data_IF_370292749028
#
_entry.id   IF_370292749028
#
_cell.length_a   1.000
_cell.length_b   1.000
_cell.length_c   1.000
_cell.angle_alpha   90.00
_cell.angle_beta   90.00
_cell.angle_gamma   90.00
#
_symmetry.space_group_name_H-M   'P 1'
#
loop_
_entity.id
_entity.type
_entity.pdbx_description
1 polymer ?
#
# COMPACT_ATOMS: atom_id res chain seq x y z
N UNK A 1 -5.38 -8.19 4.49
CA UNK A 1 -6.77 -8.56 3.98
C UNK A 1 -6.61 -9.87 3.07
N UNK A 2 -6.31 -9.78 2.10
CA UNK A 2 -6.25 -10.77 0.63
C UNK A 2 -6.03 -12.50 1.11
N UNK A 3 -4.73 -12.57 1.91
CA UNK A 3 -4.09 -13.12 2.54
C UNK A 3 -4.55 -13.81 3.64
N UNK A 4 -5.66 -13.78 4.03
CA UNK A 4 -6.77 -13.98 4.97
C UNK A 4 -7.66 -15.08 4.61
N UNK A 5 -8.12 -14.48 2.78
CA UNK A 5 -8.95 -15.41 2.62
C UNK A 5 -9.02 -16.50 2.30
N UNK A 6 -8.37 -17.52 3.23
CA UNK A 6 -7.89 -19.06 2.82
C UNK A 6 -8.24 -19.85 3.77
N UNK A 7 -8.16 -21.01 3.12
CA UNK A 7 -8.20 -22.29 4.54
C UNK A 7 -7.17 -22.11 5.19
N UNK A 8 -7.37 -22.68 6.79
CA UNK A 8 -6.60 -22.58 8.11
C UNK A 8 -5.02 -23.16 7.97
N UNK A 9 -5.37 -24.46 7.60
CA UNK A 9 -4.03 -25.13 7.59
C UNK A 9 -3.01 -24.56 6.31
N UNK A 10 -3.40 -23.50 5.66
CA UNK A 10 -2.49 -22.78 4.71
C UNK A 10 -1.69 -21.53 5.56
N UNK A 11 -1.07 -21.57 6.07
CA UNK A 11 0.09 -20.92 6.33
C UNK A 11 0.90 -19.15 6.20
N UNK A 12 0.15 -18.28 6.93
CA UNK A 12 0.97 -17.01 6.51
C UNK A 12 1.16 -16.11 7.76
N UNK A 13 1.77 -15.12 7.59
CA UNK A 13 2.24 -13.98 8.96
C UNK A 13 0.83 -13.36 9.29
N UNK A 14 -0.25 -13.42 9.01
CA UNK A 14 -1.42 -13.16 9.21
C UNK A 14 -2.51 -14.05 9.37
N UNK A 15 -3.16 -14.47 10.66
CA UNK A 15 -4.82 -15.64 10.87
C UNK A 15 -5.18 -15.64 9.82
N UNK A 16 -5.96 -16.68 9.27
CA UNK A 16 -6.86 -15.93 8.11
C UNK A 16 -8.22 -16.01 8.81
N UNK A 17 -9.65 -15.41 8.38
CA UNK A 17 -10.23 -14.96 8.63
C UNK A 17 -11.28 -16.10 8.85
N UNK A 18 -11.83 -16.16 10.33
CA UNK A 18 -12.79 -17.21 10.51
C UNK A 18 -14.24 -16.92 9.99
N UNK A 19 -14.77 -18.24 9.71
CA UNK A 19 -15.84 -18.47 9.53
C UNK A 19 -17.32 -17.65 9.92
N UNK A 20 -18.11 -17.04 9.62
CA UNK A 20 -19.20 -16.86 9.96
C UNK A 20 -18.83 -15.43 11.46
N UNK A 21 -17.63 -14.54 10.94
CA UNK A 21 -17.11 -13.82 11.77
C UNK A 21 -16.79 -12.86 11.15
N UNK A 22 -17.15 -11.38 11.70
CA UNK A 22 -16.94 -10.09 10.83
C UNK A 22 -15.57 -9.54 10.77
N UNK A 23 -15.01 -9.66 8.96
CA UNK A 23 -13.99 -8.81 8.56
C UNK A 23 -12.94 -8.38 9.29
N UNK A 24 -12.21 -7.87 9.75
CA UNK A 24 -11.39 -7.49 10.38
C UNK A 24 -9.89 -6.49 9.25
N UNK A 25 -10.09 -5.34 9.97
CA UNK A 25 -9.36 -4.80 8.95
C UNK A 25 -8.89 -3.39 10.06
N UNK A 26 -8.06 -2.41 9.41
CA UNK A 26 -7.61 -0.93 9.88
C UNK A 26 -8.93 -0.49 9.11
N UNK A 27 -9.71 0.56 10.50
CA UNK A 27 -10.20 2.15 10.66
C UNK A 27 -9.90 2.99 11.73
N UNK A 28 -10.74 4.05 10.78
CA UNK A 28 -11.01 5.33 12.19
C UNK A 28 -12.45 5.12 12.38
N UNK A 29 -12.22 5.29 13.67
CA UNK A 29 -13.76 5.26 14.85
C UNK A 29 -13.76 6.27 15.72
N UNK A 30 -14.99 6.28 16.29
CA UNK A 30 -14.91 7.57 17.81
C UNK A 30 -15.76 6.11 19.05
N UNK A 31 -14.77 6.63 19.75
CA UNK A 31 -15.10 6.33 20.90
C UNK A 31 -16.25 6.75 21.63
N UNK A 32 -17.37 5.77 21.40
CA UNK A 32 -18.51 5.69 21.75
C UNK A 32 -19.12 5.63 23.30
N UNK A 33 -17.99 4.95 23.93
CA UNK A 33 -17.83 4.14 25.59
C UNK A 33 -16.61 3.88 25.76
N UNK A 34 -16.01 4.03 27.00
CA UNK A 34 -14.63 3.65 27.54
C UNK A 34 -15.06 2.87 28.79
N UNK A 35 -14.07 1.54 28.86
CA UNK A 35 -13.74 1.09 30.65
C UNK A 35 -12.72 1.50 31.01
N UNK A 36 -11.76 1.66 29.59
CA UNK A 36 -10.30 2.01 29.43
C UNK A 36 -9.90 3.36 29.83
N UNK A 37 -8.76 3.23 30.81
CA UNK A 37 -8.09 4.63 31.47
C UNK A 37 -7.70 5.08 30.75
N UNK A 38 -7.17 5.04 29.51
CA UNK A 38 -6.70 5.80 28.36
C UNK A 38 -7.36 6.05 27.30
N UNK A 39 -8.72 6.12 26.61
CA UNK A 39 -9.98 6.23 26.08
C UNK A 39 -10.94 6.95 26.53
N UNK A 40 -11.34 8.12 26.15
CA UNK A 40 -12.16 9.04 26.39
C UNK A 40 -13.12 8.92 25.15
N UNK A 41 -14.75 8.94 25.80
CA UNK A 41 -16.17 8.92 24.49
C UNK A 41 -15.39 10.59 23.98
N UNK A 42 -15.77 9.74 22.36
CA UNK A 42 -15.63 11.29 21.52
C UNK A 42 -14.21 11.53 20.98
N UNK A 43 -13.25 10.53 21.64
CA UNK A 43 -11.61 10.54 20.59
C UNK A 43 -12.09 9.39 19.16
N UNK A 44 -11.45 10.08 18.03
CA UNK A 44 -10.78 9.45 17.20
C UNK A 44 -10.06 8.70 17.52
N UNK A 45 -9.84 7.07 17.21
CA UNK A 45 -9.01 6.44 17.24
C UNK A 45 -9.10 5.62 15.71
N UNK A 46 -7.39 5.00 15.00
CA UNK A 46 -7.26 4.11 14.38
C UNK A 46 -6.58 3.24 14.63
N UNK A 47 -7.02 1.79 14.00
CA UNK A 47 -6.48 0.29 14.64
C UNK A 47 -7.62 -0.35 13.68
N UNK A 48 -7.47 -1.63 14.62
CA UNK A 48 -7.98 -2.85 14.06
C UNK A 48 -9.91 -2.90 14.42
N UNK A 49 -10.49 -3.25 13.45
CA UNK A 49 -11.95 -3.25 13.88
C UNK A 49 -12.54 -3.99 12.67
N UNK A 50 -13.58 -4.15 12.79
CA UNK A 50 -14.54 -5.33 12.18
C UNK A 50 -15.64 -4.44 11.18
N UNK A 51 -15.67 -5.24 9.97
CA UNK A 51 -16.57 -4.59 8.97
C UNK A 51 -17.98 -4.51 9.65
N UNK A 52 -18.77 -3.70 10.58
CA UNK A 52 -19.42 -3.42 11.50
C UNK A 52 -19.57 -1.78 11.87
N UNK A 53 -20.86 -1.47 12.63
CA UNK A 53 -21.06 -0.03 12.46
C UNK A 53 -20.57 0.04 14.34
N UNK A 54 -19.99 -1.00 14.78
CA UNK A 54 -19.93 -1.12 16.51
C UNK A 54 -18.91 -2.25 16.74
N UNK A 55 -17.74 -2.24 16.64
CA UNK A 55 -16.86 -2.75 17.40
C UNK A 55 -16.30 -2.43 18.72
N UNK A 56 -16.82 -3.39 19.67
CA UNK A 56 -16.67 -3.87 20.69
C UNK A 56 -15.24 -4.90 20.84
N UNK A 57 -14.26 -3.45 21.37
CA UNK A 57 -12.38 -4.20 22.10
C UNK A 57 -12.25 -4.36 22.91
N UNK A 58 -11.64 -6.07 23.39
CA UNK A 58 -11.33 -6.61 24.95
C UNK A 58 -10.05 -5.38 24.76
N UNK A 59 -9.56 -5.55 26.22
CA UNK A 59 -8.43 -4.68 26.87
C UNK A 59 -7.25 -4.90 25.94
N UNK A 60 -6.90 -5.94 25.30
CA UNK A 60 -5.60 -6.27 24.79
C UNK A 60 -5.81 -5.70 23.28
N UNK A 61 -6.57 -5.74 22.83
CA UNK A 61 -7.59 -5.13 21.86
C UNK A 61 -7.28 -3.39 21.58
N UNK A 62 -7.59 -3.06 22.63
CA UNK A 62 -7.99 -1.64 23.05
C UNK A 62 -6.19 -1.23 23.13
N UNK A 63 -5.62 -2.01 24.22
CA UNK A 63 -4.32 -1.45 24.00
C UNK A 63 -3.20 -1.01 23.16
N UNK A 64 -3.96 -1.44 21.78
CA UNK A 64 -2.99 -1.90 20.81
C UNK A 64 -3.69 0.00 19.44
N UNK A 65 -4.60 0.20 19.41
CA UNK A 65 -5.24 1.12 19.00
C UNK A 65 -4.70 2.85 19.20
N UNK A 66 -4.29 3.48 18.49
CA UNK A 66 -3.57 4.58 18.25
C UNK A 66 -4.88 5.93 18.42
N UNK A 67 -4.88 6.87 19.19
CA UNK A 67 -5.76 8.26 19.36
C UNK A 67 -5.08 8.93 18.42
N UNK A 68 -6.05 9.44 17.53
CA UNK A 68 -5.60 10.29 16.60
C UNK A 68 -5.48 11.49 17.25
N UNK A 69 -4.52 12.63 17.56
CA UNK A 69 -4.51 13.60 18.57
C UNK A 69 -4.96 14.90 17.50
N UNK A 70 -5.02 16.41 19.22
CA UNK A 70 -5.57 17.06 18.30
C UNK A 70 -4.47 18.06 17.29
N UNK A 71 -3.41 17.77 17.25
CA UNK A 71 -2.23 18.14 16.00
C UNK A 71 -2.49 17.88 14.96
N UNK A 72 -2.83 16.14 14.88
CA UNK A 72 -2.87 15.31 13.86
C UNK A 72 -4.42 15.96 12.99
N UNK A 73 -5.64 15.87 14.16
CA UNK A 73 -6.85 16.31 13.40
C UNK A 73 -7.05 17.79 12.68
N UNK A 74 -5.84 18.68 13.61
CA UNK A 74 -5.53 20.19 12.98
C UNK A 74 -5.32 20.38 11.41
N UNK A 75 -4.74 19.33 10.93
CA UNK A 75 -3.87 19.24 9.60
C UNK A 75 -5.50 18.79 8.67
N UNK A 76 -6.44 18.67 9.32
CA UNK A 76 -7.62 18.91 8.33
C UNK A 76 -7.85 17.64 6.98
N UNK A 77 -7.02 16.40 7.29
CA UNK A 77 -6.70 15.72 6.83
C UNK A 77 -7.89 15.22 6.86
N UNK A 78 -9.15 14.22 5.05
CA UNK A 78 -10.15 13.59 5.63
C UNK A 78 -9.92 12.40 6.67
N UNK A 79 -11.10 11.66 7.04
CA UNK A 79 -10.47 10.76 8.14
C UNK A 79 -10.37 9.72 7.08
N UNK A 80 -10.79 9.03 6.22
CA UNK A 80 -10.91 8.15 4.85
C UNK A 80 -9.00 8.11 4.63
N UNK A 81 -8.18 9.13 4.78
CA UNK A 81 -6.81 9.36 4.57
C UNK A 81 -6.18 8.75 5.37
N UNK A 82 -6.57 7.74 6.45
CA UNK A 82 -5.80 7.59 7.67
C UNK A 82 -5.70 6.16 8.06
N UNK A 83 -6.94 5.60 6.87
CA UNK A 83 -6.98 4.36 6.47
C UNK A 83 -6.32 3.51 5.45
N UNK A 84 -5.74 4.74 4.54
CA UNK A 84 -4.71 4.85 3.39
C UNK A 84 -3.49 5.63 3.56
N UNK A 85 -3.36 6.55 2.67
CA UNK A 85 -2.12 7.70 2.65
C UNK A 85 -1.51 8.07 4.02
N UNK A 86 -2.21 8.57 5.18
CA UNK A 86 -1.93 8.80 6.27
C UNK A 86 -1.73 7.72 7.30
N UNK A 87 -1.69 6.49 6.91
CA UNK A 87 -1.91 5.24 7.57
C UNK A 87 -0.60 4.14 7.23
N UNK A 88 -1.28 2.76 7.35
CA UNK A 88 -0.33 1.79 6.97
C UNK A 88 0.21 1.68 5.80
N UNK A 89 -0.89 2.07 4.71
CA UNK A 89 -0.71 1.76 2.99
C UNK A 89 0.37 3.05 3.01
N UNK A 90 0.71 4.25 3.41
CA UNK A 90 1.38 5.14 3.46
C UNK A 90 2.69 4.49 3.77
N UNK A 91 2.89 3.78 5.23
CA UNK A 91 3.88 3.53 6.15
C UNK A 91 4.40 2.94 5.27
N UNK A 92 3.51 1.67 4.69
CA UNK A 92 4.61 0.82 3.96
C UNK A 92 5.25 1.15 2.61
N UNK A 93 4.80 2.01 2.12
CA UNK A 93 5.08 3.07 0.76
C UNK A 93 6.75 3.61 1.47
N UNK A 94 6.64 4.57 2.29
CA UNK A 94 7.77 5.14 3.29
C UNK A 94 9.20 4.32 3.04
N UNK A 95 8.21 3.37 4.39
CA UNK A 95 9.59 2.05 4.84
C UNK A 95 10.25 1.29 3.25
N UNK A 96 9.29 1.01 2.48
CA UNK A 96 9.76 0.43 1.14
C UNK A 96 10.66 0.88 0.27
N UNK A 97 10.52 2.23 0.20
CA UNK A 97 11.41 3.19 -0.51
C UNK A 97 12.47 3.95 0.44
N UNK A 98 12.18 4.14 1.44
CA UNK A 98 13.75 4.88 2.26
C UNK A 98 14.37 3.62 2.82
N UNK A 99 13.90 2.74 3.22
CA UNK A 99 14.45 1.39 4.15
C UNK A 99 15.56 0.48 2.65
N UNK A 100 14.48 0.08 2.19
CA UNK A 100 14.71 -0.76 1.27
C UNK A 100 15.47 -0.15 -0.07
N UNK A 101 15.04 0.33 -0.94
CA UNK A 101 15.33 1.28 -1.75
C UNK A 101 15.97 1.90 -2.06
N UNK A 102 16.67 2.63 -0.65
CA UNK A 102 17.39 3.95 -0.66
C UNK A 102 17.44 4.63 -1.74
N UNK A 103 16.75 5.37 -2.07
CA UNK A 103 16.89 5.78 -3.52
C UNK A 103 17.55 6.66 -3.27
N UNK A 104 18.56 7.16 -4.59
CA UNK A 104 19.21 8.42 -5.05
C UNK A 104 18.14 8.78 -6.31
N UNK A 105 19.48 10.28 -6.59
CA UNK A 105 18.95 11.25 -7.55
C UNK A 105 19.36 10.50 -8.64
N UNK A 106 18.19 10.89 -9.78
CA UNK A 106 18.83 10.06 -11.17
C UNK A 106 18.54 8.46 -11.65
N UNK A 107 18.41 7.58 -10.24
CA UNK A 107 17.98 6.40 -10.86
C UNK A 107 16.77 6.57 -11.10
N UNK A 108 16.52 5.20 -11.78
CA UNK A 108 15.82 4.86 -12.25
C UNK A 108 14.61 3.57 -11.13
N UNK A 109 13.10 4.10 -10.87
CA UNK A 109 12.75 3.12 -10.05
C UNK A 109 11.05 2.79 -10.84
N UNK A 110 11.20 1.78 -10.96
CA UNK A 110 9.90 0.61 -11.09
C UNK A 110 8.86 0.37 -10.19
N UNK A 111 7.94 0.67 -10.29
CA UNK A 111 6.96 0.55 -9.31
C UNK A 111 5.27 -0.24 -10.11
N UNK A 112 5.01 -1.44 -9.56
CA UNK A 112 3.54 -2.21 -10.37
C UNK A 112 2.70 -2.07 -9.43
N UNK A 113 1.40 -1.64 -9.85
CA UNK A 113 0.47 -1.43 -9.11
C UNK A 113 0.49 0.38 -8.45
N UNK A 114 1.03 0.66 -9.68
CA UNK A 114 1.41 2.19 -9.44
C UNK A 114 0.01 3.24 -9.01
N UNK A 115 -0.90 2.56 -9.38
CA UNK A 115 -2.28 3.80 -9.00
C UNK A 115 -3.31 3.22 -7.87
N UNK A 116 -2.53 2.11 -7.30
CA UNK A 116 -2.86 1.51 -5.90
C UNK A 116 -2.26 2.59 -4.71
N UNK A 117 -3.45 1.91 -3.76
CA UNK A 117 -2.52 2.65 -2.11
C UNK A 117 -1.69 2.70 -1.88
N UNK A 118 -0.45 2.15 -1.96
CA UNK A 118 0.86 1.73 -2.09
C UNK A 118 1.34 2.64 -3.06
N UNK A 119 1.25 2.46 -3.98
CA UNK A 119 2.29 2.92 -5.67
C UNK A 119 1.85 3.77 -5.49
N UNK A 120 1.05 4.71 -5.46
CA UNK A 120 0.64 6.52 -5.55
C UNK A 120 0.96 7.17 -4.31
N UNK A 121 1.61 6.45 -2.95
CA UNK A 121 2.74 7.29 -2.31
C UNK A 121 4.36 6.92 -2.54
N UNK A 122 4.71 5.74 -3.29
CA UNK A 122 5.99 5.57 -3.43
C UNK A 122 6.38 6.11 -4.50
N UNK A 123 5.17 6.70 -6.15
CA UNK A 123 6.15 7.47 -6.96
C UNK A 123 6.29 8.90 -6.63
N UNK A 124 5.39 9.31 -5.78
CA UNK A 124 5.37 10.59 -5.49
C UNK A 124 6.42 10.77 -4.35
N UNK A 125 6.96 9.80 -3.60
CA UNK A 125 8.35 10.23 -2.51
C UNK A 125 9.70 9.76 -3.75
N UNK A 126 9.34 8.76 -4.73
CA UNK A 126 10.33 8.36 -5.77
C UNK A 126 10.90 9.46 -6.43
N UNK A 127 9.41 10.51 -7.19
CA UNK A 127 10.14 11.68 -7.58
C UNK A 127 10.39 12.76 -6.45
N UNK A 128 10.05 12.66 -5.45
CA UNK A 128 10.74 13.90 -4.70
C UNK A 128 12.02 13.83 -4.18
N UNK A 129 12.66 12.54 -4.50
CA UNK A 129 14.14 12.08 -4.63
C UNK A 129 15.03 12.09 -5.90
N UNK A 130 14.24 13.15 -7.14
CA UNK A 130 14.91 13.01 -7.94
C UNK A 130 15.24 12.05 -9.09
N UNK A 131 13.93 10.59 -8.43
CA UNK A 131 13.94 9.76 -9.49
C UNK A 131 12.76 9.76 -11.24
N UNK A 132 13.48 8.86 -11.68
CA UNK A 132 12.57 8.73 -13.01
C UNK A 132 12.22 7.53 -12.54
N UNK A 133 10.49 7.67 -12.97
CA UNK A 133 9.67 6.63 -12.21
C UNK A 133 8.96 5.94 -13.48
N UNK A 134 8.58 4.98 -13.44
CA UNK A 134 8.03 4.03 -14.19
C UNK A 134 7.30 3.35 -13.38
N UNK A 135 5.90 3.24 -14.48
CA UNK A 135 4.94 2.70 -13.35
C UNK A 135 3.63 1.95 -14.17
N UNK A 136 3.48 0.70 -13.55
CA UNK A 136 2.01 0.02 -14.41
C UNK A 136 0.77 -0.19 -14.07
N UNK A 137 -0.35 -0.22 -14.24
CA UNK A 137 -1.22 -0.01 -14.05
C UNK A 137 -2.65 -0.65 -15.08
N UNK A 138 -4.08 -1.15 -14.53
CA UNK A 138 -4.54 -1.98 -14.92
C UNK A 138 -5.54 -1.08 -15.83
N UNK A 139 -5.77 -0.18 -16.35
CA UNK A 139 -6.65 0.51 -17.37
C UNK A 139 -5.98 2.21 -17.86
N UNK A 140 -6.02 2.65 -18.81
CA UNK A 140 -5.14 3.78 -19.92
C UNK A 140 -6.25 4.70 -18.78
N UNK A 141 -7.24 5.38 -17.83
CA UNK A 141 -7.52 6.16 -17.46
C UNK A 141 -6.16 6.15 -15.88
N UNK A 142 -6.15 5.20 -15.46
CA UNK A 142 -5.06 4.92 -14.36
C UNK A 142 -3.82 5.57 -15.09
N UNK A 143 -3.53 5.17 -16.24
CA UNK A 143 -2.32 5.39 -16.92
C UNK A 143 -2.44 7.02 -16.93
N UNK A 144 -3.00 7.46 -17.28
CA UNK A 144 -3.52 8.67 -17.94
C UNK A 144 -3.44 10.04 -16.44
N UNK A 145 -4.00 9.38 -15.73
CA UNK A 145 -4.20 10.38 -14.01
C UNK A 145 -2.10 9.90 -13.32
N UNK A 146 -1.36 8.55 -13.68
CA UNK A 146 -0.39 8.62 -13.33
C UNK A 146 0.55 9.50 -14.24
N UNK A 147 0.48 10.06 -15.33
CA UNK A 147 1.41 10.46 -16.11
C UNK A 147 0.93 12.41 -15.72
N UNK A 148 -0.03 12.33 -15.92
CA UNK A 148 -0.88 13.80 -15.94
C UNK A 148 -0.78 14.21 -14.45
N UNK A 149 -1.27 13.83 -13.36
CA UNK A 149 -1.60 14.14 -12.15
C UNK A 149 -0.26 13.68 -11.45
N UNK A 150 0.46 13.13 -11.23
CA UNK A 150 1.27 12.15 -10.35
C UNK A 150 2.74 12.43 -11.07
N UNK A 151 3.37 12.77 -12.40
CA UNK A 151 4.12 13.34 -13.33
C UNK A 151 4.85 12.05 -12.95
N UNK A 152 4.24 10.90 -13.39
CA UNK A 152 5.52 9.91 -13.93
C UNK A 152 6.09 10.43 -15.12
N UNK A 153 7.72 9.48 -15.48
CA UNK A 153 8.35 9.55 -16.67
C UNK A 153 8.19 8.87 -17.64
N UNK A 154 7.61 7.98 -17.19
CA UNK A 154 6.63 6.69 -18.23
C UNK A 154 5.30 6.11 -17.52
N UNK A 155 4.46 5.49 -17.75
CA UNK A 155 3.65 4.78 -17.56
C UNK A 155 2.79 4.36 -18.90
N UNK A 156 2.14 2.84 -18.34
CA UNK A 156 1.90 1.81 -19.23
C UNK A 156 0.32 1.15 -18.82
N UNK A 157 -0.61 0.67 -19.68
CA UNK A 157 -1.40 -0.02 -19.26
C UNK A 157 -0.61 -1.82 -19.48
N UNK A 158 -1.23 -2.58 -18.36
CA UNK A 158 -0.07 -3.67 -18.14
C UNK A 158 -0.81 -4.51 -19.29
N UNK A 159 -2.59 -4.36 -19.23
CA UNK A 159 -3.59 -5.27 -19.90
C UNK A 159 -3.36 -4.96 -21.54
N UNK A 160 -2.52 -4.40 -21.86
CA UNK A 160 -2.41 -3.71 -23.03
C UNK A 160 -1.02 -3.75 -23.87
N UNK A 161 -0.25 -3.44 -22.99
CA UNK A 161 1.30 -3.54 -23.23
C UNK A 161 2.38 -4.45 -22.30
N UNK A 162 3.52 -4.97 -22.56
CA UNK A 162 3.94 -5.99 -21.91
C UNK A 162 5.10 -5.51 -21.15
N UNK A 163 5.16 -5.64 -19.44
CA UNK A 163 6.44 -4.63 -18.70
C UNK A 163 7.71 -5.03 -19.90
N UNK A 164 8.22 -6.23 -20.11
CA UNK A 164 9.42 -6.35 -20.64
C UNK A 164 9.87 -5.00 -21.96
N UNK A 165 8.67 -5.48 -22.86
CA UNK A 165 8.74 -4.09 -23.93
C UNK A 165 9.00 -2.61 -23.53
N UNK A 166 8.22 -2.66 -22.51
CA UNK A 166 8.44 -0.88 -22.28
C UNK A 166 9.32 -0.63 -20.94
N UNK A 167 9.95 -1.76 -20.04
CA UNK A 167 11.15 -1.66 -19.16
C UNK A 167 12.48 -1.30 -20.36
N UNK A 168 12.74 -2.22 -21.39
CA UNK A 168 13.87 -2.18 -22.56
C UNK A 168 13.62 -0.38 -23.07
N UNK A 169 12.90 0.10 -22.73
CA UNK A 169 13.30 1.41 -23.13
C UNK A 169 14.25 2.28 -22.28
N UNK A 170 14.09 2.14 -21.11
CA UNK A 170 14.68 2.62 -19.86
C UNK A 170 16.09 1.98 -19.40
N UNK A 171 16.91 1.23 -19.72
CA UNK A 171 17.77 0.60 -19.58
C UNK A 171 18.82 1.52 -18.77
N UNK A 172 19.44 0.76 -17.49
CA UNK A 172 18.82 -0.10 -16.35
C UNK A 172 18.21 0.57 -15.29
N UNK A 173 17.72 -0.47 -14.79
CA UNK A 173 16.88 -0.26 -13.40
C UNK A 173 17.34 -0.57 -12.44
N UNK A 174 17.14 1.09 -11.53
CA UNK A 174 18.00 0.38 -10.54
C UNK A 174 17.31 0.27 -8.81
N UNK A 175 15.61 0.70 -8.99
CA UNK A 175 14.75 -0.16 -7.74
C UNK A 175 13.70 -0.49 -8.34
N UNK A 176 13.15 -1.51 -7.81
CA UNK A 176 11.82 -2.21 -8.18
C UNK A 176 10.99 -2.35 -6.85
N UNK A 177 9.82 -1.45 -6.94
CA UNK A 177 9.05 -1.85 -6.19
C UNK A 177 7.53 -2.65 -6.55
N UNK A 178 7.34 -4.13 -5.65
CA UNK A 178 7.11 -4.94 -6.03
C UNK A 178 5.96 -4.75 -5.56
N UNK A 179 4.77 -4.50 -6.20
CA UNK A 179 3.19 -4.85 -5.72
C UNK A 179 2.50 -5.98 -6.35
N UNK A 180 3.08 -6.75 -7.38
CA UNK A 180 2.12 -7.74 -8.29
C UNK A 180 3.24 -9.02 -8.54
N UNK A 181 4.40 -8.73 -8.51
CA UNK A 181 4.62 -10.12 -8.76
C UNK A 181 4.89 -10.90 -10.22
N UNK A 182 4.87 -12.03 -10.80
CA UNK A 182 4.75 -12.77 -11.85
C UNK A 182 5.71 -12.36 -12.55
N UNK A 183 4.66 -11.85 -13.71
CA UNK A 183 5.40 -11.61 -15.17
C UNK A 183 6.65 -10.22 -15.25
N UNK A 184 5.82 -9.40 -14.05
CA UNK A 184 6.26 -8.30 -13.97
C UNK A 184 7.79 -8.11 -13.25
N UNK A 185 7.70 -9.24 -12.10
CA UNK A 185 9.18 -9.93 -11.41
C UNK A 185 10.02 -9.70 -12.32
N UNK A 186 9.58 -11.02 -13.25
CA UNK A 186 10.60 -11.48 -14.35
C UNK A 186 11.35 -10.46 -15.01
N UNK A 187 10.33 -9.23 -15.72
CA UNK A 187 10.00 -8.43 -16.75
C UNK A 187 11.36 -6.94 -15.95
N UNK A 188 11.69 -6.90 -14.85
CA UNK A 188 12.07 -6.18 -13.98
C UNK A 188 13.26 -6.95 -13.20
N UNK A 189 13.54 -8.08 -13.48
CA UNK A 189 14.84 -8.73 -12.99
C UNK A 189 15.87 -8.74 -14.75
N UNK A 190 14.98 -8.90 -15.64
CA UNK A 190 15.92 -8.59 -16.66
C UNK A 190 15.79 -7.45 -17.17
N UNK A 191 15.79 -6.18 -16.87
CA UNK A 191 15.86 -4.70 -16.73
C UNK A 191 16.58 -4.15 -15.65
N UNK A 192 16.65 -4.97 -14.84
CA UNK A 192 17.37 -4.77 -13.46
C UNK A 192 18.78 -4.05 -13.98
N UNK A 193 19.79 -2.96 -13.42
CA UNK A 193 21.07 -2.99 -13.37
C UNK A 193 22.22 -3.72 -12.57
N UNK A 194 23.03 -3.48 -12.28
CA UNK A 194 24.05 -4.29 -11.32
C UNK A 194 23.80 -3.09 -9.87
N UNK A 195 23.11 -4.26 -8.43
CA UNK A 195 22.95 -3.49 -7.34
C UNK A 195 21.91 -2.81 -7.41
N UNK A 196 20.77 -3.83 -8.24
CA UNK A 196 19.36 -2.95 -8.00
C UNK A 196 18.69 -3.71 -6.80
N UNK A 197 18.04 -2.57 -6.45
CA UNK A 197 17.33 -3.08 -5.04
C UNK A 197 15.64 -3.45 -5.43
N UNK A 198 15.34 -4.50 -4.80
CA UNK A 198 13.76 -4.95 -5.38
C UNK A 198 13.22 -5.14 -3.89
N UNK A 199 11.87 -4.19 -3.87
CA UNK A 199 11.03 -4.59 -2.31
C UNK A 199 10.15 -4.96 -2.68
N UNK A 200 10.22 -5.98 -1.83
CA UNK A 200 9.08 -7.20 -2.32
C UNK A 200 7.94 -6.87 -1.58
N UNK A 201 7.21 -5.88 -1.98
CA UNK A 201 5.93 -5.35 -0.90
C UNK A 201 4.93 -6.52 -0.74
N UNK A 202 4.26 -6.77 -2.02
CA UNK A 202 3.06 -7.85 -2.37
C UNK A 202 3.41 -8.69 -3.70
N UNK A 203 2.70 -9.68 -3.99
CA UNK A 203 2.37 -9.98 -4.61
C UNK A 203 1.62 -10.39 -5.62
N UNK A 204 0.81 -9.41 -6.16
CA UNK A 204 -1.04 -9.39 -5.86
C UNK A 204 -2.06 -10.10 -6.89
N UNK A 205 -1.32 -10.43 -8.02
CA UNK A 205 -1.03 -11.16 -9.27
C UNK A 205 -1.39 -13.00 -8.61
N UNK A 206 -0.48 -12.97 -7.38
CA UNK A 206 -0.05 -14.64 -7.29
C UNK A 206 -1.31 -14.59 -6.23
N UNK A 207 -2.00 -14.19 -5.60
CA UNK A 207 -2.96 -14.16 -4.20
C UNK A 207 -3.99 -15.35 -4.74
N UNK A 208 -4.44 -15.54 -5.72
CA UNK A 208 -5.91 -15.89 -6.41
C UNK A 208 -5.60 -17.28 -7.07
N UNK A 209 -3.95 -17.51 -7.88
CA UNK A 209 -3.57 -18.29 -8.83
C UNK A 209 -3.76 -20.16 -7.90
N UNK A 210 -4.37 -20.55 -9.07
CA UNK A 210 -4.15 -21.90 -8.31
C UNK A 210 -2.66 -22.43 -8.74
N UNK A 211 -1.96 -22.42 -9.73
CA UNK A 211 -1.02 -22.51 -10.37
C UNK A 211 0.02 -21.34 -10.35
N UNK A 212 0.88 -20.95 -8.88
CA UNK A 212 1.71 -19.69 -9.43
C UNK A 212 2.84 -19.59 -10.52
N UNK A 213 2.75 -18.79 -11.08
CA UNK A 213 3.67 -18.48 -11.84
C UNK A 213 5.10 -18.42 -11.29
N UNK A 214 5.92 -19.49 -11.83
CA UNK A 214 7.30 -19.65 -12.02
C UNK A 214 8.42 -18.57 -12.30
N UNK A 215 8.94 -17.95 -11.91
CA UNK A 215 10.30 -16.76 -11.75
C UNK A 215 11.05 -17.61 -12.60
N UNK A 216 11.80 -17.55 -13.84
CA UNK A 216 12.35 -17.99 -14.60
C UNK A 216 14.00 -17.75 -15.03
N UNK A 217 14.04 -16.32 -14.32
CA UNK A 217 15.57 -15.52 -14.30
C UNK A 217 16.07 -14.97 -13.07
N UNK A 218 16.03 -15.98 -12.19
CA UNK A 218 16.11 -15.90 -11.04
C UNK A 218 17.82 -15.89 -11.10
N UNK A 219 18.42 -16.66 -12.22
CA UNK A 219 19.83 -16.31 -12.00
C UNK A 219 20.50 -15.08 -12.15
N UNK A 220 19.71 -14.05 -12.98
CA UNK A 220 20.18 -12.14 -13.00
C UNK A 220 20.42 -11.75 -11.31
N UNK A 221 19.98 -12.89 -10.22
CA UNK A 221 20.52 -12.04 -8.67
C UNK A 221 21.67 -12.06 -9.02
N UNK A 222 22.28 -13.53 -8.93
CA UNK A 222 23.66 -14.03 -9.05
C UNK A 222 24.59 -12.57 -9.96
N UNK A 223 24.47 -13.02 -10.95
CA UNK A 223 24.87 -11.86 -12.02
C UNK A 223 25.07 -10.56 -11.57
N UNK A 224 24.26 -9.80 -11.59
CA UNK A 224 23.71 -8.33 -11.22
C UNK A 224 24.16 -8.06 -9.76
N UNK A 225 24.17 -9.02 -8.94
CA UNK A 225 23.93 -8.81 -7.51
C UNK A 225 23.46 -8.38 -6.71
N UNK A 226 21.96 -8.58 -7.21
CA UNK A 226 20.66 -7.84 -6.90
C UNK A 226 20.28 -8.25 -5.21
N UNK A 227 19.79 -7.03 -4.60
CA UNK A 227 19.03 -7.13 -3.38
C UNK A 227 17.62 -7.42 -3.72
N UNK A 228 16.90 -9.13 -3.27
CA UNK A 228 15.55 -9.30 -3.30
C UNK A 228 15.26 -9.21 -1.39
N UNK A 229 14.22 -8.20 -1.13
CA UNK A 229 14.24 -7.95 0.24
C UNK A 229 12.70 -7.86 0.13
N UNK A 230 11.98 -9.01 1.04
CA UNK A 230 10.68 -8.88 1.61
C UNK A 230 10.27 -8.10 2.79
N UNK A 231 9.30 -7.27 3.04
CA UNK A 231 9.06 -7.19 4.17
C UNK A 231 7.47 -6.70 5.09
N UNK A 232 7.30 -6.90 6.16
CA UNK A 232 5.61 -6.51 6.74
C UNK A 232 6.22 -5.78 7.62
N UNK A 233 5.20 -4.60 7.27
CA UNK A 233 5.38 -2.70 8.19
C UNK A 233 4.95 -3.38 9.62
N UNK A 234 3.98 -4.29 9.76
CA UNK A 234 4.09 -4.54 11.42
C UNK A 234 5.25 -5.02 12.06
N UNK A 235 6.66 -5.00 11.93
CA UNK A 235 7.73 -5.28 12.22
C UNK A 235 8.38 -4.32 12.43
N UNK A 236 7.92 -3.12 12.07
CA UNK A 236 8.65 -1.34 12.11
C UNK A 236 7.25 -0.98 12.51
N UNK A 237 5.86 -0.55 12.23
CA UNK A 237 4.80 0.17 12.63
C UNK A 237 4.62 0.20 14.54
N UNK A 238 6.09 -0.52 14.89
CA UNK A 238 5.65 -0.30 16.44
C UNK A 238 7.06 0.57 17.02
N UNK A 239 8.42 0.65 16.09
CA UNK A 239 9.19 1.58 16.41
C UNK A 239 9.00 2.91 16.04
N UNK A 240 9.40 3.85 17.26
CA UNK A 240 8.92 5.06 17.29
C UNK A 240 9.92 6.01 16.82
N UNK A 241 10.71 5.51 16.43
CA UNK A 241 11.57 6.63 15.37
C UNK A 241 11.13 6.83 14.22
N UNK A 242 10.72 5.68 13.74
CA UNK A 242 10.17 5.59 12.07
C UNK A 242 8.76 5.96 12.26
N UNK A 243 8.05 5.84 13.37
CA UNK A 243 6.87 5.74 13.39
C UNK A 243 6.33 7.80 13.47
N UNK A 244 7.25 8.15 13.86
CA UNK A 244 7.64 10.05 13.94
C UNK A 244 7.96 10.72 12.77
N UNK A 245 8.75 9.65 12.15
CA UNK A 245 9.51 10.35 10.83
C UNK A 245 8.73 10.61 10.20
N UNK A 246 7.83 9.25 10.04
CA UNK A 246 6.97 9.49 8.51
C UNK A 246 5.45 9.65 9.14
N UNK A 247 4.69 10.15 10.54
CA UNK A 247 4.04 10.88 10.65
C UNK A 247 3.76 12.76 10.60
N UNK A 248 5.36 13.24 10.70
CA UNK A 248 5.84 14.37 10.69
C UNK A 248 6.09 14.91 9.54
N UNK A 249 6.38 13.81 8.38
CA UNK A 249 6.76 13.80 7.00
C UNK A 249 5.39 13.81 6.10
N UNK A 250 4.58 12.77 5.98
CA UNK A 250 3.78 12.24 4.90
C UNK A 250 2.58 13.02 5.63
N UNK A 251 1.88 13.36 6.57
CA UNK A 251 0.72 13.89 7.06
C UNK A 251 0.75 15.76 6.40
N UNK A 252 2.24 16.32 6.96
CA UNK A 252 2.47 17.58 6.02
C UNK A 252 2.18 17.39 4.70
N UNK A 253 3.29 16.66 4.08
CA UNK A 253 2.94 16.65 2.83
C UNK A 253 1.69 16.58 2.28
N UNK A 254 0.82 15.80 2.77
CA UNK A 254 -0.88 15.86 2.45
C UNK A 254 -1.51 17.27 2.80
N UNK A 255 -1.32 17.59 3.53
CA UNK A 255 -1.82 18.62 4.06
C UNK A 255 -1.94 19.46 3.25
N UNK A 256 -0.52 20.12 3.21
CA UNK A 256 -0.01 21.00 2.09
C UNK A 256 -0.24 20.91 0.49
N UNK A 257 -0.78 19.53 0.27
CA UNK A 257 -0.65 19.10 -1.08
C UNK A 257 0.29 18.80 -1.80
N UNK A 258 1.21 18.79 -1.19
CA UNK A 258 2.83 17.85 -1.97
C UNK A 258 2.35 16.79 -2.42
N UNK A 259 1.66 15.87 -1.53
CA UNK A 259 1.10 14.68 -1.65
C UNK A 259 -0.08 14.76 -2.31
N UNK A 260 -0.30 14.28 -3.89
CA UNK A 260 -1.75 13.81 -4.39
C UNK A 260 -2.51 12.69 -3.68
N UNK A 261 -3.53 12.43 -3.02
CA UNK A 261 -4.28 11.49 -2.78
C UNK A 261 -5.60 11.00 -3.53
N UNK A 262 -5.42 9.68 -4.15
CA UNK A 262 -7.00 9.30 -5.09
C UNK A 262 -7.32 8.14 -3.98
N UNK A 263 -8.53 8.47 -3.48
CA UNK A 263 -9.43 7.39 -2.61
C UNK A 263 -10.75 6.65 -3.52
N UNK A 264 -11.01 5.57 -3.49
CA UNK A 264 -11.85 5.23 -4.31
C UNK A 264 -13.30 4.74 -2.89
N UNK A 265 -14.34 5.64 -1.99
CA UNK A 265 -14.82 5.62 -1.12
C UNK A 265 -16.02 5.26 -1.48
N UNK A 266 -16.35 3.80 -1.32
CA UNK A 266 -17.65 3.02 -0.92
C UNK A 266 -18.72 3.63 0.35
N UNK A 267 -19.66 3.79 0.04
CA UNK A 267 -20.23 4.46 1.54
C UNK A 267 -21.29 3.58 1.41
N UNK A 268 -21.65 2.92 2.04
CA UNK A 268 -22.50 1.84 3.54
C UNK A 268 -21.21 0.74 3.44
N UNK A 269 -22.37 -0.07 4.59
CA UNK A 269 -21.33 -1.35 4.73
C UNK A 269 -22.33 -2.26 4.00
N UNK A 270 -23.27 -2.21 3.44
CA UNK A 270 -24.11 -2.95 2.35
C UNK A 270 -23.31 -3.30 1.85
N UNK A 271 -22.63 -2.98 0.88
CA UNK A 271 -21.84 -2.48 -0.64
C UNK A 271 -20.12 -2.78 0.04
N UNK A 272 -19.84 -3.36 1.26
CA UNK A 272 -18.56 -3.82 1.25
C UNK A 272 -18.04 -4.89 0.80
N UNK A 273 -18.93 -5.89 0.63
CA UNK A 273 -18.73 -6.99 -0.26
C UNK A 273 -18.08 -6.99 -1.75
N UNK A 274 -19.16 -6.09 -2.33
CA UNK A 274 -18.93 -5.53 -3.98
C UNK A 274 -17.35 -5.16 -3.83
N UNK A 275 -17.57 -3.98 -3.23
CA UNK A 275 -16.40 -3.00 -3.10
C UNK A 275 -14.81 -3.89 -2.70
N UNK A 276 -15.05 -4.82 -1.70
CA UNK A 276 -14.11 -5.90 -1.61
C UNK A 276 -13.51 -7.11 -2.96
N UNK A 277 -14.34 -7.01 -3.68
CA UNK A 277 -13.86 -7.86 -4.91
C UNK A 277 -13.72 -7.43 -5.97
N UNK A 278 -14.11 -5.63 -6.02
CA UNK A 278 -13.68 -5.02 -7.25
C UNK A 278 -12.22 -4.40 -6.84
N UNK A 279 -11.96 -4.49 -6.00
CA UNK A 279 -10.40 -4.64 -5.75
C UNK A 279 -9.54 -5.32 -6.21
N UNK A 280 -9.81 -7.10 -6.57
CA UNK A 280 -9.25 -7.97 -6.75
C UNK A 280 -9.14 -8.28 -8.69
N UNK A 281 -10.11 -7.28 -9.75
CA UNK A 281 -10.27 -7.01 -10.50
C UNK A 281 -9.71 -5.56 -10.70
N UNK A 282 -9.31 -5.25 -10.03
CA UNK A 282 -8.63 -4.04 -10.42
C UNK A 282 -9.83 -2.91 -10.73
N UNK A 283 -10.97 -2.67 -10.50
CA UNK A 283 -11.65 -2.22 -10.62
C UNK A 283 -11.44 -0.41 -9.89
N UNK A 284 -11.29 -0.71 -8.77
CA UNK A 284 -10.52 0.09 -7.63
C UNK A 284 -10.06 1.52 -8.21
N UNK A 285 -10.17 2.67 -7.87
CA UNK A 285 -9.17 3.81 -8.50
C UNK A 285 -8.43 4.53 -7.51
N UNK A 286 -7.43 4.46 -6.87
CA UNK A 286 -6.19 4.46 -5.67
C UNK A 286 -7.29 3.76 -4.85
N UNK A 287 -6.58 4.47 -3.52
CA UNK A 287 -7.58 3.32 -2.47
C UNK A 287 -8.72 3.22 -2.03
N UNK A 288 -8.68 2.14 -1.86
CA UNK A 288 -10.56 1.84 -1.60
C UNK A 288 -10.66 1.90 0.13
N UNK A 289 -11.82 2.44 0.02
CA UNK A 289 -12.20 2.50 1.30
C UNK A 289 -13.60 2.18 1.48
N UNK A 290 -13.92 2.21 2.52
CA UNK A 290 -15.42 1.93 3.11
C UNK A 290 -15.82 3.14 4.64
N UNK A 291 -16.55 3.47 3.42
CA UNK A 291 -17.57 4.83 4.81
C UNK A 291 -18.52 4.22 5.35
N UNK A 292 -18.70 4.18 6.34
CA UNK A 292 -20.12 3.18 7.36
C UNK A 292 -20.78 4.22 8.17
N UNK A 293 -20.17 5.23 8.30
CA UNK A 293 -20.49 6.53 9.12
C UNK A 293 -19.96 7.82 8.90
N UNK A 294 -20.64 8.80 8.90
CA UNK A 294 -20.31 10.35 9.30
C UNK A 294 -19.90 10.50 10.97
N UNK A 295 -18.34 11.06 10.81
CA UNK A 295 -18.13 11.00 12.23
C UNK A 295 -17.97 12.41 13.18
#
# INVERSE_FOLDING_TARGET
MRGRMRAPEKKSYSPPFELNKPLVNFIVGKVVKSEHAYYKVDQLVYGFGGYEEYTIHSKAQADVLRILTEDELKLGLPLTTWVGAAGMPGQTAFYGLYQIGEPKKGEKIFITGASGAVGQIADQLAKREGMIVIGSAGSDDKVNWLKDELSFDHAFNYKTAHAKAELAKFKALNIYFDNVGGDQLEAALDAADNYARFIECGMISQYNEQDAHGIRNLTQIVGKRLKLQGFIIFDKARDPTFINDFYSKIHQWIANGELKIKEDVTKGLEHAAEALIDIFHGKNFGKAVIQIAEL
#
